data_IF_790970804532
#
_entry.id   IF_790970804532
#
_cell.length_a   1.000
_cell.length_b   1.000
_cell.length_c   1.000
_cell.angle_alpha   90.00
_cell.angle_beta   90.00
_cell.angle_gamma   90.00
#
_symmetry.space_group_name_H-M   'P 1'
#
loop_
_entity.id
_entity.type
_entity.pdbx_description
1 polymer ?
#
# COMPACT_ATOMS: atom_id res chain seq x y z
N UNK A 1 -20.85 14.72 21.47
CA UNK A 1 -20.82 15.98 21.87
C UNK A 1 -19.82 15.24 23.36
N UNK A 2 -18.45 16.30 23.10
CA UNK A 2 -18.04 16.24 23.72
C UNK A 2 -18.25 17.22 24.96
N UNK A 3 -18.67 16.85 26.74
CA UNK A 3 -19.31 17.69 27.64
C UNK A 3 -17.54 18.44 28.09
N UNK A 4 -17.13 19.47 27.93
CA UNK A 4 -16.23 19.87 28.50
C UNK A 4 -16.32 20.96 29.69
N UNK A 5 -17.94 20.45 30.03
CA UNK A 5 -18.86 21.28 31.03
C UNK A 5 -17.92 21.38 32.83
N UNK A 6 -17.20 19.55 32.97
CA UNK A 6 -16.92 19.40 34.35
C UNK A 6 -15.05 19.85 34.60
N UNK A 7 -14.53 21.17 33.49
CA UNK A 7 -13.27 21.45 34.00
C UNK A 7 -13.18 22.68 33.97
N UNK A 8 -12.39 23.33 35.44
CA UNK A 8 -12.75 24.44 35.24
C UNK A 8 -11.38 25.16 34.84
N UNK A 9 -10.39 24.61 34.47
CA UNK A 9 -9.10 25.04 34.12
C UNK A 9 -8.75 25.12 32.28
N UNK A 10 -8.02 25.61 31.63
CA UNK A 10 -7.65 25.73 30.16
C UNK A 10 -7.02 24.28 30.01
N UNK A 11 -6.09 23.81 30.91
CA UNK A 11 -5.10 22.79 31.13
C UNK A 11 -5.86 21.16 31.12
N UNK A 12 -6.99 21.33 31.95
CA UNK A 12 -8.09 20.68 32.21
C UNK A 12 -8.45 19.77 30.76
N UNK A 13 -8.95 21.13 30.15
CA UNK A 13 -9.88 20.62 28.86
C UNK A 13 -8.89 19.96 27.74
N UNK A 14 -7.73 20.64 28.00
CA UNK A 14 -6.83 20.05 27.02
C UNK A 14 -6.22 18.43 27.51
N UNK A 15 -6.23 18.85 28.56
CA UNK A 15 -5.99 16.70 29.35
C UNK A 15 -7.28 16.42 28.52
N UNK A 16 -8.66 16.47 28.44
CA UNK A 16 -9.60 15.80 28.27
C UNK A 16 -9.93 15.71 26.87
N UNK A 17 -9.27 16.67 25.94
CA UNK A 17 -9.10 16.22 24.31
C UNK A 17 -8.05 15.58 24.09
N UNK A 18 -6.74 15.75 24.91
CA UNK A 18 -5.33 14.50 24.71
C UNK A 18 -5.61 13.34 24.73
N UNK A 19 -6.70 13.13 26.05
CA UNK A 19 -6.88 11.49 26.17
C UNK A 19 -8.01 10.86 25.87
N UNK A 20 -8.82 11.82 24.88
CA UNK A 20 -10.11 11.53 24.34
C UNK A 20 -9.40 10.90 22.84
N UNK A 21 -8.04 11.72 22.29
CA UNK A 21 -7.68 11.59 21.53
C UNK A 21 -6.62 10.75 21.35
N UNK A 22 -5.70 10.07 22.39
CA UNK A 22 -5.11 8.95 22.73
C UNK A 22 -6.15 7.49 22.74
N UNK A 23 -7.18 8.11 23.38
CA UNK A 23 -8.05 6.68 23.49
C UNK A 23 -8.93 6.37 22.12
N UNK A 24 -9.03 7.63 21.66
CA UNK A 24 -9.67 7.31 19.74
C UNK A 24 -8.04 6.54 19.12
N UNK A 25 -7.55 7.28 19.11
CA UNK A 25 -6.02 6.35 18.48
C UNK A 25 -5.67 5.04 19.14
N UNK A 26 -5.78 4.96 20.49
CA UNK A 26 -5.77 3.36 20.96
C UNK A 26 -6.33 2.47 20.43
N UNK A 27 -7.52 3.03 20.23
CA UNK A 27 -9.03 2.50 19.86
C UNK A 27 -8.91 2.17 18.42
N UNK A 28 -8.48 2.79 17.34
CA UNK A 28 -8.22 2.35 15.87
C UNK A 28 -7.31 1.45 15.80
N UNK A 29 -5.94 1.70 16.66
CA UNK A 29 -4.79 0.75 16.49
C UNK A 29 -5.44 -0.46 16.33
N UNK A 30 -6.15 -0.64 18.14
CA UNK A 30 -6.73 -2.14 18.25
C UNK A 30 -8.01 -2.73 17.59
N UNK A 31 -8.65 -1.82 16.95
CA UNK A 31 -9.65 -2.38 16.06
C UNK A 31 -9.32 -3.78 15.34
N UNK A 32 -10.73 -4.37 15.10
CA UNK A 32 -10.45 -5.71 14.40
C UNK A 32 -10.08 -5.01 12.44
N UNK A 33 -10.54 -3.70 12.29
CA UNK A 33 -10.80 -3.17 11.03
C UNK A 33 -8.61 -3.06 10.84
N UNK A 34 -8.31 -2.18 11.97
CA UNK A 34 -6.98 -2.08 11.62
C UNK A 34 -6.15 -3.15 11.61
N UNK A 35 -5.91 -4.38 12.18
CA UNK A 35 -6.01 -5.81 11.76
C UNK A 35 -5.77 -6.61 10.30
N UNK A 36 -7.15 -6.21 10.26
CA UNK A 36 -7.59 -6.83 8.39
C UNK A 36 -6.51 -5.91 7.76
N UNK A 37 -6.83 -4.37 8.11
CA UNK A 37 -5.88 -3.32 7.01
C UNK A 37 -4.51 -3.89 7.01
N UNK A 38 -3.97 -4.02 7.85
CA UNK A 38 -2.89 -4.41 7.91
C UNK A 38 -2.44 -6.34 7.14
N UNK A 39 -3.45 -6.86 7.46
CA UNK A 39 -3.38 -8.10 7.10
C UNK A 39 -3.70 -8.01 5.20
N UNK A 40 -4.60 -6.98 5.05
CA UNK A 40 -4.52 -6.74 3.51
C UNK A 40 -2.93 -6.54 2.79
N UNK A 41 -3.01 -5.36 3.59
CA UNK A 41 -1.61 -4.82 2.89
C UNK A 41 -0.16 -5.51 2.76
N UNK A 42 0.01 -6.37 3.53
CA UNK A 42 1.11 -7.49 3.98
C UNK A 42 1.04 -8.40 2.75
N UNK A 43 -0.36 -8.77 2.01
CA UNK A 43 -0.12 -9.66 0.71
C UNK A 43 0.76 -8.66 -0.27
N UNK A 44 0.41 -7.14 -0.49
CA UNK A 44 1.38 -6.85 -1.65
C UNK A 44 2.77 -7.22 -1.48
N UNK A 45 3.33 -7.26 -2.96
CA UNK A 45 5.04 -7.20 -2.75
C UNK A 45 5.95 -6.62 -2.66
N UNK A 46 7.05 -6.80 -1.80
CA UNK A 46 7.77 -5.57 -2.07
C UNK A 46 8.47 -5.57 -3.30
N UNK A 47 8.29 -5.04 -4.00
CA UNK A 47 9.26 -5.04 -5.52
C UNK A 47 11.26 -4.67 -5.46
N UNK A 48 11.83 -4.91 -5.81
CA UNK A 48 12.98 -5.05 -6.14
C UNK A 48 12.71 -3.59 -7.01
N UNK A 49 13.64 -2.37 -6.43
CA UNK A 49 14.28 -1.58 -7.51
C UNK A 49 13.97 -1.50 -8.55
N UNK A 50 14.50 -2.26 -9.61
CA UNK A 50 14.29 -2.15 -10.81
C UNK A 50 12.93 -2.19 -11.67
N UNK A 51 12.04 -3.22 -10.62
CA UNK A 51 10.75 -3.70 -10.92
C UNK A 51 10.17 -2.51 -10.44
N UNK A 52 10.26 -1.65 -9.36
CA UNK A 52 9.37 -0.47 -9.22
C UNK A 52 9.45 0.89 -10.38
N UNK A 53 10.87 0.70 -10.17
CA UNK A 53 11.09 2.25 -11.50
C UNK A 53 10.54 1.60 -12.99
N UNK A 54 10.58 0.11 -13.14
CA UNK A 54 9.80 -0.32 -14.25
C UNK A 54 8.18 -0.42 -14.29
N UNK A 55 7.89 -0.42 -13.07
CA UNK A 55 6.74 0.15 -13.19
C UNK A 55 6.38 1.15 -13.29
N UNK A 56 6.87 2.03 -12.54
CA UNK A 56 6.59 3.44 -12.66
C UNK A 56 6.71 4.11 -14.38
N UNK A 57 7.90 3.75 -14.75
CA UNK A 57 7.94 4.01 -16.15
C UNK A 57 6.71 3.82 -17.32
N UNK A 58 6.15 2.25 -16.88
CA UNK A 58 4.64 2.21 -17.85
C UNK A 58 3.51 3.05 -16.93
N UNK A 59 3.49 3.08 -15.74
CA UNK A 59 2.36 3.50 -15.11
C UNK A 59 2.75 4.46 -13.83
N UNK A 60 3.28 5.81 -14.28
CA UNK A 60 3.64 6.71 -12.72
C UNK A 60 2.65 6.46 -11.97
N UNK A 61 1.51 6.61 -11.90
CA UNK A 61 0.06 6.83 -10.92
C UNK A 61 -0.15 5.61 -10.54
N UNK A 62 0.83 4.65 -10.45
CA UNK A 62 0.39 3.35 -9.86
C UNK A 62 0.59 3.55 -8.55
N UNK A 63 -0.06 2.63 -7.62
CA UNK A 63 -0.72 2.76 -6.20
C UNK A 63 -0.09 1.25 -5.43
N UNK A 64 -1.28 0.37 -6.23
CA UNK A 64 -1.41 -1.07 -5.43
C UNK A 64 -1.29 -1.66 -6.46
N UNK A 65 0.28 -2.71 -6.52
CA UNK A 65 0.29 -3.31 -8.17
C UNK A 65 0.78 -5.01 -7.62
N UNK A 66 -0.36 -5.60 -8.34
CA UNK A 66 -0.62 -7.34 -7.89
C UNK A 66 -0.81 -7.98 -9.15
N UNK A 67 -0.52 -9.34 -9.82
CA UNK A 67 -0.32 -10.15 -10.69
C UNK A 67 -2.05 -10.43 -10.48
N UNK A 68 -2.27 -10.74 -11.42
CA UNK A 68 -4.07 -11.21 -12.07
C UNK A 68 -4.61 -12.41 -10.69
N UNK A 69 -3.84 -13.20 -10.76
CA UNK A 69 -4.26 -13.96 -9.73
C UNK A 69 -4.33 -13.78 -8.60
N UNK A 70 -3.64 -13.14 -8.06
CA UNK A 70 -3.56 -12.27 -6.48
C UNK A 70 -4.15 -11.40 -6.41
N UNK A 71 -4.80 -10.55 -7.60
CA UNK A 71 -5.89 -9.60 -7.41
C UNK A 71 -7.60 -10.86 -7.16
N UNK A 72 -7.56 -11.61 -8.22
CA UNK A 72 -8.75 -12.79 -7.76
C UNK A 72 -8.66 -13.39 -6.42
N UNK A 73 -7.23 -13.92 -5.36
CA UNK A 73 -7.51 -14.95 -4.62
C UNK A 73 -7.10 -14.34 -3.70
N UNK A 74 -6.27 -13.26 -3.04
CA UNK A 74 -5.60 -12.07 -2.27
C UNK A 74 -6.83 -11.41 -1.62
N UNK A 75 -7.26 -10.41 -3.01
CA UNK A 75 -8.02 -9.04 -2.58
C UNK A 75 -9.33 -9.07 -3.23
N UNK A 76 -9.96 -10.38 -3.86
CA UNK A 76 -11.36 -10.39 -4.70
C UNK A 76 -11.52 -9.22 -5.31
N UNK A 77 -10.60 -8.90 -6.01
CA UNK A 77 -10.81 -8.25 -7.59
C UNK A 77 -10.60 -8.84 -8.61
N UNK A 78 -11.03 -8.33 -9.50
CA UNK A 78 -10.88 -9.07 -10.77
C UNK A 78 -10.42 -7.88 -11.77
N UNK A 79 -9.30 -7.89 -12.88
CA UNK A 79 -8.78 -7.08 -13.81
C UNK A 79 -9.96 -6.70 -14.71
N UNK A 80 -10.29 -5.46 -15.10
CA UNK A 80 -10.94 -4.72 -16.22
C UNK A 80 -10.45 -5.43 -17.03
N UNK A 81 -11.56 -6.04 -18.42
CA UNK A 81 -11.48 -6.35 -19.47
C UNK A 81 -10.72 -5.93 -20.64
N UNK A 82 -9.78 -5.98 -21.67
CA UNK A 82 -9.22 -4.83 -22.18
C UNK A 82 -7.66 -4.32 -21.47
N UNK A 83 -7.69 -4.49 -20.31
CA UNK A 83 -6.40 -3.29 -19.53
C UNK A 83 -5.00 -4.11 -20.02
N UNK A 84 -4.26 -3.28 -20.43
CA UNK A 84 -2.86 -3.44 -20.24
C UNK A 84 -2.52 -3.81 -19.06
N UNK A 85 -1.52 -4.75 -19.06
CA UNK A 85 -0.76 -5.14 -17.82
C UNK A 85 0.86 -4.67 -17.90
N UNK A 86 1.01 -4.16 -16.37
CA UNK A 86 2.20 -3.40 -16.31
C UNK A 86 3.46 -4.75 -16.27
N UNK A 87 4.74 -4.54 -17.44
CA UNK A 87 5.57 -5.71 -17.14
C UNK A 87 6.39 -5.51 -16.54
N UNK A 88 6.44 -6.63 -15.63
CA UNK A 88 7.92 -6.56 -14.70
C UNK A 88 8.57 -8.13 -14.68
N UNK A 89 9.95 -8.17 -14.44
CA UNK A 89 11.21 -9.35 -14.38
C UNK A 89 11.04 -9.94 -13.06
N UNK A 90 10.41 -11.30 -13.48
CA UNK A 90 10.07 -12.40 -12.55
C UNK A 90 10.97 -13.26 -11.97
N UNK A 91 11.29 -14.00 -11.29
CA UNK A 91 12.63 -15.18 -11.42
C UNK A 91 11.96 -16.27 -11.91
N UNK A 92 12.43 -17.11 -12.84
CA UNK A 92 12.19 -18.47 -13.37
C UNK A 92 13.29 -19.00 -13.69
N UNK A 93 14.11 -19.42 -12.54
CA UNK A 93 14.91 -20.35 -12.31
C UNK A 93 14.67 -22.10 -12.96
N UNK A 94 15.83 -22.55 -14.27
CA UNK A 94 15.70 -23.25 -15.06
C UNK A 94 16.71 -24.70 -14.20
N UNK A 95 16.52 -25.89 -14.75
CA UNK A 95 17.76 -27.19 -14.40
C UNK A 95 17.81 -27.17 -15.67
N UNK A 96 19.26 -26.87 -16.01
CA UNK A 96 20.43 -27.55 -16.93
C UNK A 96 20.79 -28.06 -16.73
N UNK A 97 21.34 -29.69 -17.29
CA UNK A 97 22.11 -30.68 -17.58
C UNK A 97 23.49 -30.04 -18.13
N UNK A 98 24.83 -30.41 -17.11
CA UNK A 98 26.15 -29.57 -17.81
C UNK A 98 26.72 -31.24 -17.93
N UNK A 99 27.62 -31.70 -19.25
CA UNK A 99 28.75 -32.30 -19.18
C UNK A 99 29.98 -31.40 -18.63
N UNK A 100 30.63 -32.24 -17.54
CA UNK A 100 31.70 -31.58 -16.94
C UNK A 100 32.68 -33.04 -17.01
N UNK A 101 34.00 -32.91 -17.67
CA UNK A 101 35.11 -33.56 -18.09
C UNK A 101 35.69 -33.83 -16.51
N UNK A 102 35.72 -34.54 -15.51
CA UNK A 102 36.55 -34.78 -14.75
C UNK A 102 37.23 -35.57 -14.85
N UNK A 103 38.55 -35.15 -14.52
CA UNK A 103 39.99 -36.68 -14.02
C UNK A 103 39.26 -37.47 -12.92
N UNK A 104 39.12 -38.70 -13.32
CA UNK A 104 39.36 -39.82 -12.01
C UNK A 104 40.37 -40.23 -11.41
N UNK A 105 40.38 -40.15 -10.52
CA UNK A 105 41.70 -41.37 -9.08
C UNK A 105 43.01 -41.51 -10.34
N UNK A 106 42.50 -41.98 -11.71
CA UNK A 106 43.31 -42.42 -12.74
C UNK A 106 44.06 -41.69 -13.72
N UNK A 107 43.63 -40.69 -13.26
CA UNK A 107 43.99 -39.45 -14.48
C UNK A 107 43.17 -39.56 -15.85
N UNK A 108 42.41 -40.43 -15.78
CA UNK A 108 41.25 -40.59 -17.46
C UNK A 108 40.19 -39.19 -17.22
N UNK A 109 39.88 -39.06 -18.49
CA UNK A 109 38.89 -37.85 -18.31
C UNK A 109 37.28 -38.71 -18.58
N UNK A 110 36.64 -38.75 -17.40
CA UNK A 110 35.32 -39.15 -17.18
C UNK A 110 34.25 -37.78 -17.65
N UNK A 111 33.00 -38.43 -18.32
CA UNK A 111 32.31 -37.42 -18.19
C UNK A 111 31.00 -37.19 -17.26
N UNK A 112 31.32 -36.67 -16.42
CA UNK A 112 30.56 -36.18 -15.14
C UNK A 112 29.27 -35.11 -15.69
N UNK A 113 27.62 -35.99 -15.62
CA UNK A 113 26.78 -35.36 -15.98
C UNK A 113 26.54 -34.38 -14.75
N UNK A 114 25.83 -33.20 -14.40
CA UNK A 114 25.87 -32.64 -13.03
C UNK A 114 24.63 -31.79 -13.52
N UNK A 115 23.83 -31.67 -12.81
CA UNK A 115 22.39 -30.87 -12.99
C UNK A 115 22.62 -29.41 -11.97
N UNK A 116 22.78 -28.28 -13.15
CA UNK A 116 22.94 -27.40 -12.05
C UNK A 116 22.06 -26.30 -12.07
N UNK A 117 21.38 -25.41 -11.29
CA UNK A 117 19.76 -24.73 -11.36
C UNK A 117 20.04 -23.03 -11.87
N UNK A 118 20.02 -22.84 -12.67
CA UNK A 118 20.37 -21.34 -13.55
C UNK A 118 19.26 -20.64 -13.05
N UNK A 119 19.84 -19.87 -12.11
CA UNK A 119 18.53 -18.16 -12.20
C UNK A 119 18.33 -17.61 -13.53
N UNK A 120 16.95 -17.29 -14.16
CA UNK A 120 16.49 -17.05 -15.18
C UNK A 120 16.10 -16.31 -15.09
N UNK A 121 15.22 -14.87 -15.37
CA UNK A 121 14.03 -14.03 -15.51
C UNK A 121 13.16 -14.25 -16.84
N UNK A 122 11.91 -14.17 -16.86
CA UNK A 122 10.78 -14.06 -17.36
C UNK A 122 9.92 -12.82 -17.39
N UNK A 123 9.65 -11.85 -18.94
CA UNK A 123 8.54 -10.95 -18.42
C UNK A 123 7.15 -11.39 -17.71
N UNK A 124 6.67 -10.93 -16.50
CA UNK A 124 5.33 -11.43 -15.75
C UNK A 124 4.58 -10.04 -16.08
N UNK A 125 2.94 -10.31 -15.88
CA UNK A 125 2.01 -9.44 -15.97
C UNK A 125 1.91 -8.98 -15.06
N UNK A 126 1.32 -7.58 -14.24
CA UNK A 126 0.71 -7.15 -13.18
C UNK A 126 0.10 -5.75 -13.37
N UNK A 127 -1.16 -5.90 -12.54
CA UNK A 127 -1.96 -4.88 -12.69
C UNK A 127 -1.96 -3.64 -11.26
N UNK A 128 -1.92 -2.46 -11.83
CA UNK A 128 -2.85 -1.33 -10.53
C UNK A 128 -3.89 -2.29 -10.54
N UNK A 129 -4.16 -1.27 -9.03
CA UNK A 129 -5.62 -1.32 -8.16
C UNK A 129 -6.62 -0.91 -9.33
N UNK A 130 -6.23 0.58 -9.99
CA UNK A 130 -7.51 1.23 -10.41
C UNK A 130 -7.97 0.71 -12.25
N UNK A 131 -6.84 -0.24 -12.37
CA UNK A 131 -7.30 -1.67 -13.46
C UNK A 131 -7.98 -2.37 -13.00
N UNK A 132 -8.87 -2.35 -11.74
CA UNK A 132 -9.81 -3.77 -11.61
C UNK A 132 -11.11 -3.26 -10.58
N UNK A 133 -11.80 -3.98 -10.98
CA UNK A 133 -13.16 -3.75 -9.71
C UNK A 133 -13.58 -5.00 -8.37
N UNK A 134 -14.23 -4.71 -7.82
CA UNK A 134 -14.59 -5.61 -6.82
C UNK A 134 -14.48 -5.18 -5.44
N UNK A 135 -14.40 -5.65 -4.46
CA UNK A 135 -14.47 -5.05 -2.90
C UNK A 135 -13.66 -4.12 -2.82
N UNK A 136 -13.92 -2.74 -2.33
CA UNK A 136 -12.82 -2.01 -2.01
C UNK A 136 -11.52 -2.32 -1.78
N UNK A 137 -10.31 -2.05 -1.37
CA UNK A 137 -9.18 -2.04 -0.02
C UNK A 137 -9.52 -1.29 1.17
N UNK A 138 -9.54 -2.30 1.89
CA UNK A 138 -9.55 -1.60 3.57
C UNK A 138 -8.99 -0.54 3.34
N UNK A 139 -9.33 0.63 3.74
CA UNK A 139 -8.72 1.73 4.35
C UNK A 139 -8.55 2.24 5.71
N UNK A 140 -7.89 2.72 6.44
CA UNK A 140 -7.83 3.05 7.71
C UNK A 140 -8.16 4.81 8.43
N UNK A 141 -8.75 5.26 6.71
CA UNK A 141 -8.93 6.95 6.66
C UNK A 141 -9.85 6.98 7.90
N UNK A 142 -9.16 7.79 9.22
CA UNK A 142 -9.97 8.27 10.11
C UNK A 142 -11.50 8.57 9.31
N UNK A 143 -12.32 8.63 9.69
CA UNK A 143 -13.96 9.52 9.04
C UNK A 143 -13.58 10.73 9.23
N UNK A 144 -13.30 11.37 8.25
CA UNK A 144 -13.29 13.00 8.36
C UNK A 144 -14.24 13.40 9.33
N UNK A 145 -13.57 13.98 10.27
CA UNK A 145 -13.86 14.58 11.56
C UNK A 145 -15.20 15.48 11.25
N UNK A 146 -16.72 14.62 11.01
CA UNK A 146 -17.49 15.62 10.92
C UNK A 146 -17.75 16.20 12.06
N UNK A 147 -17.71 17.35 12.80
CA UNK A 147 -18.07 18.13 13.53
C UNK A 147 -18.77 19.54 13.34
N UNK A 148 -20.01 19.55 13.65
CA UNK A 148 -20.46 20.96 13.65
C UNK A 148 -19.89 21.60 14.64
N UNK A 149 -19.71 22.39 13.94
CA UNK A 149 -19.12 23.55 14.82
C UNK A 149 -19.78 24.97 14.69
N UNK A 150 -20.47 25.21 16.39
CA UNK A 150 -21.84 26.14 16.21
C UNK A 150 -20.76 27.70 15.83
N UNK A 151 -21.75 28.65 15.06
CA UNK A 151 -20.84 29.93 14.36
C UNK A 151 -19.89 29.54 13.45
N UNK A 152 -19.56 28.15 13.18
CA UNK A 152 -18.75 28.38 11.71
C UNK A 152 -18.75 29.20 10.71
N UNK A 153 -20.10 29.47 10.24
CA UNK A 153 -19.89 30.63 9.22
C UNK A 153 -19.31 32.01 9.48
N UNK A 154 -19.74 32.29 11.23
CA UNK A 154 -19.40 33.75 11.82
C UNK A 154 -17.62 33.86 11.70
N UNK A 155 -17.01 32.58 12.39
CA UNK A 155 -16.05 32.26 12.54
C UNK A 155 -15.06 32.80 11.07
N UNK A 156 -15.55 31.50 10.22
CA UNK A 156 -14.33 31.82 8.82
C UNK A 156 -15.07 33.16 8.23
N UNK A 157 -16.04 33.75 8.19
CA UNK A 157 -16.21 34.93 8.11
C UNK A 157 -15.11 36.51 8.53
N UNK A 158 -15.29 36.26 9.79
CA UNK A 158 -14.21 37.06 10.79
C UNK A 158 -12.52 36.96 10.14
N UNK A 159 -12.21 35.56 9.87
CA UNK A 159 -11.16 35.36 9.71
C UNK A 159 -10.52 35.97 8.04
N UNK A 160 -11.30 35.69 7.79
CA UNK A 160 -11.36 36.51 5.90
C UNK A 160 -11.42 38.01 5.75
N UNK A 161 -12.06 38.22 6.89
CA UNK A 161 -11.80 40.09 7.36
C UNK A 161 -10.79 40.40 7.34
N UNK A 162 -10.00 39.57 8.35
CA UNK A 162 -8.96 40.16 8.85
C UNK A 162 -7.40 39.31 8.29
N UNK A 163 -7.68 38.30 7.92
CA UNK A 163 -6.64 37.89 6.89
C UNK A 163 -6.29 39.30 5.70
N UNK A 164 -4.50 39.48 5.88
CA UNK A 164 -4.07 40.25 4.77
C UNK A 164 -4.15 39.24 3.58
N UNK A 165 -3.85 37.74 3.72
CA UNK A 165 -4.03 37.23 2.16
C UNK A 165 -5.32 36.49 2.19
N UNK A 166 -5.26 36.04 1.04
CA UNK A 166 -7.02 35.23 0.29
C UNK A 166 -7.18 34.15 0.90
N UNK A 167 -8.31 33.56 1.70
CA UNK A 167 -8.56 32.44 2.43
C UNK A 167 -10.00 31.55 1.66
N UNK A 168 -9.07 30.52 0.79
CA UNK A 168 -10.24 29.72 0.29
C UNK A 168 -10.04 28.27 0.48
N UNK A 169 -11.12 27.37 0.24
CA UNK A 169 -10.67 25.87 0.58
C UNK A 169 -10.32 25.71 -0.78
N UNK A 170 -9.58 24.56 -0.78
CA UNK A 170 -8.78 23.26 -1.71
C UNK A 170 -9.64 22.18 -1.70
N UNK A 171 -9.61 20.87 -2.62
CA UNK A 171 -9.83 20.24 -2.43
C UNK A 171 -9.06 19.59 -2.32
N UNK A 172 -8.75 18.89 -1.06
CA UNK A 172 -7.54 17.58 -0.45
C UNK A 172 -7.51 16.95 -2.12
N UNK A 173 -6.97 16.62 -2.62
CA UNK A 173 -6.28 15.31 -3.34
C UNK A 173 -5.68 13.83 -3.12
#
# INVERSE_FOLDING_TARGET
MIDTSSADTRQDKIKIITDKLENGVKNLLQSDKYKEYLSIMSKFHNYSFCNTVLIATQKPDATYVAGLQSWNKNFKRFVNKGEKGIVILAPAPYKKKVEQKVLDESGNEITETKTIKIQSFKPAYVYDISQTHGEPLPSISVNELNGNVDNYGKLFKTIKEVSPVDVSFEKIS
#
